data_IF_051909385972
#
_entry.id   IF_051909385972
#
_cell.length_a   1.000
_cell.length_b   1.000
_cell.length_c   1.000
_cell.angle_alpha   90.00
_cell.angle_beta   90.00
_cell.angle_gamma   90.00
#
_symmetry.space_group_name_H-M   'P 1'
#
loop_
_entity.id
_entity.type
_entity.pdbx_description
1 polymer ?
#
# COMPACT_ATOMS: atom_id res chain seq x y z
N UNK A 1 4.05 30.97 10.40
CA UNK A 1 3.65 29.55 10.04
C UNK A 1 5.29 29.23 9.41
N UNK A 2 5.95 28.65 10.45
CA UNK A 2 7.27 28.12 10.64
C UNK A 2 7.37 27.41 9.71
N UNK A 3 8.49 27.29 8.94
CA UNK A 3 8.31 26.30 7.40
C UNK A 3 8.79 25.20 7.58
N UNK A 4 8.23 24.01 7.59
CA UNK A 4 8.53 22.70 8.01
C UNK A 4 9.51 22.53 7.07
N UNK A 5 10.24 22.54 7.54
CA UNK A 5 11.47 21.18 6.40
C UNK A 5 10.95 19.87 5.72
N UNK A 6 11.12 19.46 4.70
CA UNK A 6 10.64 18.68 4.42
C UNK A 6 11.33 17.35 4.69
N UNK A 7 10.41 16.44 5.02
CA UNK A 7 11.08 15.12 5.76
C UNK A 7 11.34 13.97 4.56
N UNK A 8 11.50 12.93 4.73
CA UNK A 8 11.83 11.74 4.10
C UNK A 8 11.40 10.49 4.81
N UNK A 9 11.48 9.39 3.93
CA UNK A 9 10.81 8.45 4.29
C UNK A 9 11.89 7.31 3.60
N UNK A 10 12.80 6.57 4.29
CA UNK A 10 14.29 5.58 3.88
C UNK A 10 12.67 3.95 3.92
N UNK A 11 13.45 3.46 2.36
CA UNK A 11 13.01 2.21 2.42
C UNK A 11 14.27 1.32 3.31
N UNK A 12 13.88 0.76 4.30
CA UNK A 12 14.88 -0.57 4.84
C UNK A 12 14.56 -1.80 4.22
N UNK A 13 13.34 -2.30 3.88
CA UNK A 13 12.71 -3.17 3.22
C UNK A 13 11.87 -3.06 2.26
N UNK A 14 11.97 -3.14 0.68
CA UNK A 14 10.57 -2.61 -0.05
C UNK A 14 9.67 -3.99 0.02
N UNK A 15 9.23 -4.97 0.44
CA UNK A 15 8.55 -6.10 -0.15
C UNK A 15 9.02 -6.39 -1.98
N UNK A 16 8.13 -7.47 -2.35
CA UNK A 16 8.45 -7.73 -3.85
C UNK A 16 7.79 -7.21 -4.97
N UNK A 17 6.90 -6.29 -4.76
CA UNK A 17 6.44 -5.41 -5.33
C UNK A 17 5.75 -4.10 -4.40
N UNK A 18 6.06 -2.72 -4.08
CA UNK A 18 5.95 -1.94 -3.67
C UNK A 18 6.41 -0.50 -4.77
N UNK A 19 5.37 0.51 -4.93
CA UNK A 19 5.02 1.39 -5.70
C UNK A 19 4.42 2.53 -5.95
N UNK A 20 4.92 3.84 -6.24
CA UNK A 20 4.02 5.29 -5.56
C UNK A 20 2.84 4.86 -6.48
N UNK A 21 1.80 5.57 -5.80
CA UNK A 21 0.68 5.19 -7.36
C UNK A 21 -0.39 6.57 -6.41
N UNK A 22 -0.93 7.08 -7.47
CA UNK A 22 -2.05 8.16 -6.92
C UNK A 22 -3.34 8.13 -7.92
N UNK A 23 -4.52 8.77 -7.02
CA UNK A 23 -6.09 8.40 -7.67
C UNK A 23 -6.17 9.81 -8.68
N UNK A 24 -6.68 9.84 -9.53
CA UNK A 24 -7.27 8.58 -10.33
C UNK A 24 -6.52 8.04 -11.61
N UNK A 25 -5.12 8.33 -10.97
CA UNK A 25 -4.09 7.75 -11.69
C UNK A 25 -3.93 8.99 -12.99
N UNK A 26 -3.07 8.46 -14.13
CA UNK A 26 -3.04 9.22 -15.74
C UNK A 26 -4.36 8.84 -16.51
N UNK A 27 -5.33 9.75 -16.57
CA UNK A 27 -6.74 9.51 -17.23
C UNK A 27 -6.41 10.78 -18.56
N UNK A 28 -6.83 9.86 -19.50
CA UNK A 28 -6.71 10.70 -20.93
C UNK A 28 -6.11 10.25 -21.72
N UNK A 29 -5.11 9.54 -21.53
CA UNK A 29 -4.04 8.69 -22.96
C UNK A 29 -4.42 7.50 -23.01
N UNK A 30 -5.14 6.79 -22.87
CA UNK A 30 -5.73 5.32 -23.39
C UNK A 30 -5.68 5.86 -24.79
N UNK A 31 -6.06 6.33 -25.63
CA UNK A 31 -6.22 6.79 -26.75
C UNK A 31 -4.58 6.48 -27.36
N UNK A 32 -3.90 6.73 -26.84
CA UNK A 32 -2.32 6.24 -27.41
C UNK A 32 -1.34 4.79 -26.71
N UNK A 33 -2.72 4.44 -26.16
CA UNK A 33 -2.03 3.43 -25.54
C UNK A 33 -1.48 3.73 -24.23
N UNK A 34 -1.85 4.22 -23.12
CA UNK A 34 -0.98 4.79 -22.11
C UNK A 34 -1.68 4.36 -21.29
N UNK A 35 -1.40 3.76 -20.01
CA UNK A 35 -2.88 3.25 -18.73
C UNK A 35 -2.45 4.19 -17.84
N UNK A 36 -3.98 4.42 -16.94
CA UNK A 36 -4.40 5.04 -16.07
C UNK A 36 -2.86 4.80 -14.52
N UNK A 37 -2.80 3.55 -14.75
CA UNK A 37 -1.83 3.00 -13.41
C UNK A 37 -2.96 3.35 -12.39
N UNK A 38 -2.48 3.60 -11.42
CA UNK A 38 -3.37 3.85 -9.89
C UNK A 38 -2.78 3.41 -9.49
N UNK A 39 -3.66 3.15 -8.06
CA UNK A 39 -4.09 2.07 -7.15
C UNK A 39 -4.84 1.43 -7.47
N UNK A 40 -4.64 -0.10 -7.70
CA UNK A 40 -5.64 -1.29 -7.67
C UNK A 40 -6.79 -1.25 -7.26
N UNK A 41 -7.38 -0.82 -5.52
CA UNK A 41 -8.11 -0.75 -5.02
C UNK A 41 -8.36 0.87 -4.23
N UNK A 42 -9.03 1.10 -5.04
CA UNK A 42 -8.84 2.89 -5.55
C UNK A 42 -9.36 3.29 -3.62
N UNK A 43 -10.90 2.18 -3.37
CA UNK A 43 -11.09 2.57 -2.25
C UNK A 43 -10.22 2.51 -1.19
N UNK A 44 -9.56 1.19 -0.78
CA UNK A 44 -8.62 1.30 0.07
C UNK A 44 -7.45 2.80 0.11
N UNK A 45 -7.21 3.05 -1.16
CA UNK A 45 -5.68 3.74 -1.37
C UNK A 45 -6.54 5.38 -0.77
N UNK A 46 -7.53 5.51 -1.19
CA UNK A 46 -8.26 6.89 -0.63
C UNK A 46 -8.71 6.67 0.97
N UNK A 47 -9.15 6.05 1.20
CA UNK A 47 -9.80 6.06 2.45
C UNK A 47 -8.47 6.01 3.40
N UNK A 48 -7.20 5.29 3.09
CA UNK A 48 -5.61 5.72 3.87
C UNK A 48 -5.30 7.44 3.88
N UNK A 49 -5.74 7.76 2.49
CA UNK A 49 -5.08 9.27 2.29
C UNK A 49 -6.27 10.29 3.35
N UNK A 50 -7.45 9.85 3.45
CA UNK A 50 -8.33 10.96 4.17
C UNK A 50 -8.02 10.41 5.60
N UNK A 51 -7.31 9.33 5.68
CA UNK A 51 -7.33 8.77 7.58
C UNK A 51 -6.50 9.96 7.92
N UNK A 52 -5.40 9.80 7.31
CA UNK A 52 -4.20 11.26 7.66
C UNK A 52 -4.87 12.83 7.17
N UNK A 53 -5.74 13.01 6.52
CA UNK A 53 -5.90 14.38 5.90
C UNK A 53 -5.72 14.95 4.86
N UNK A 54 -5.11 13.95 3.77
CA UNK A 54 -4.85 14.21 2.88
C UNK A 54 -5.91 14.38 1.90
N UNK A 55 -5.84 15.34 0.54
CA UNK A 55 -6.68 14.69 -0.21
C UNK A 55 -6.81 13.62 -0.70
N UNK A 56 -7.83 12.82 -1.64
CA UNK A 56 -7.80 11.72 -2.30
C UNK A 56 -6.68 11.24 -2.87
N UNK A 57 -6.76 12.98 -3.98
CA UNK A 57 -5.23 12.39 -5.11
C UNK A 57 -3.97 12.02 -4.19
N UNK A 58 -3.87 12.83 -3.30
CA UNK A 58 -2.34 12.53 -2.91
C UNK A 58 -1.72 11.26 -3.02
N UNK A 59 -0.24 10.91 -3.50
CA UNK A 59 0.34 9.78 -3.55
C UNK A 59 0.71 9.37 -2.36
N UNK A 60 0.89 7.75 -2.86
CA UNK A 60 0.98 6.94 -1.52
C UNK A 60 1.68 5.44 -1.92
N UNK A 61 1.61 4.80 -1.56
CA UNK A 61 2.45 3.43 -1.75
C UNK A 61 1.28 2.30 -2.05
N UNK A 62 1.17 1.84 -2.65
CA UNK A 62 0.55 0.23 -3.03
C UNK A 62 1.36 -0.94 -3.04
N UNK A 63 1.42 -1.37 -2.32
CA UNK A 63 1.50 -2.75 -1.72
C UNK A 63 1.45 -4.15 -1.85
N UNK A 64 1.71 -4.87 -2.66
CA UNK A 64 1.61 -6.28 -2.89
C UNK A 64 2.64 -7.48 -2.44
N UNK A 65 1.36 -8.06 -1.48
CA UNK A 65 2.03 -9.70 -0.84
C UNK A 65 2.87 -9.07 0.38
N UNK A 66 3.84 -8.40 0.15
CA UNK A 66 4.64 -8.15 1.78
C UNK A 66 4.62 -6.77 1.61
N UNK A 67 4.53 -5.87 2.80
CA UNK A 67 5.33 -4.57 2.08
C UNK A 67 6.56 -4.28 2.74
N UNK A 68 6.87 -3.31 2.60
CA UNK A 68 8.12 -2.31 3.15
C UNK A 68 8.74 -2.27 4.93
N UNK A 69 9.43 -2.17 4.84
CA UNK A 69 10.07 -2.00 6.63
C UNK A 69 10.66 0.10 6.09
N UNK A 70 10.29 0.80 6.76
CA UNK A 70 10.18 2.27 6.24
C UNK A 70 10.38 3.00 7.45
N UNK A 71 11.89 3.91 7.38
CA UNK A 71 12.29 4.78 8.63
C UNK A 71 12.04 5.76 8.19
N UNK A 72 11.48 6.75 9.09
CA UNK A 72 11.13 7.74 8.64
C UNK A 72 12.12 8.82 9.53
N UNK A 73 12.51 9.86 8.66
CA UNK A 73 13.65 11.11 9.36
C UNK A 73 13.07 12.56 10.13
N UNK A 74 11.64 12.08 10.07
CA UNK A 74 10.91 12.92 11.14
C UNK A 74 9.68 12.54 11.77
N UNK A 75 8.66 13.49 12.70
CA UNK A 75 7.38 12.95 12.80
C UNK A 75 6.74 13.17 11.87
N UNK A 76 5.68 12.13 11.70
CA UNK A 76 4.83 11.62 10.79
C UNK A 76 3.44 11.11 10.88
N UNK A 77 2.38 11.69 10.97
CA UNK A 77 0.78 11.07 10.72
C UNK A 77 0.96 9.36 9.39
N UNK A 78 0.56 8.59 9.68
CA UNK A 78 1.08 7.49 8.78
C UNK A 78 -0.83 6.40 9.00
N UNK A 79 -1.48 5.63 7.68
CA UNK A 79 -1.73 5.10 7.54
C UNK A 79 -1.88 4.26 6.90
N UNK A 80 -2.37 2.81 7.44
CA UNK A 80 -2.43 1.65 6.83
C UNK A 80 -3.53 0.83 6.39
N UNK A 81 -4.06 0.57 5.24
CA UNK A 81 -5.12 0.18 4.63
C UNK A 81 -5.43 -0.86 3.44
N UNK A 82 -6.46 -1.58 3.45
CA UNK A 82 -6.39 -2.45 2.21
C UNK A 82 -6.46 -4.14 2.72
N UNK A 83 -5.72 -4.95 2.53
CA UNK A 83 -5.82 -6.52 2.58
C UNK A 83 -4.99 -6.31 4.45
N UNK A 84 -5.67 -7.02 5.02
CA UNK A 84 -5.21 -7.78 6.96
C UNK A 84 -3.40 -7.66 6.65
N UNK A 85 -3.11 -6.82 6.97
CA UNK A 85 -1.52 -7.59 7.52
C UNK A 85 -0.96 -6.64 8.90
N UNK A 86 0.40 -7.71 9.37
CA UNK A 86 0.54 -6.81 10.53
C UNK A 86 1.17 -5.56 10.17
N UNK A 87 1.05 -4.85 11.24
CA UNK A 87 1.66 -3.53 11.46
C UNK A 87 2.52 -3.44 12.32
N UNK A 88 3.55 -2.78 12.28
CA UNK A 88 4.35 -2.70 13.92
C UNK A 88 5.09 -1.34 13.33
N UNK A 89 4.94 -0.92 14.55
CA UNK A 89 6.07 0.16 15.10
C UNK A 89 6.94 0.25 16.06
N UNK A 90 8.52 0.21 15.18
CA UNK A 90 9.38 -0.45 16.43
C UNK A 90 9.07 -1.85 16.70
N UNK A 91 8.78 -2.71 15.95
CA UNK A 91 8.25 -3.96 16.48
C UNK A 91 7.28 -4.29 17.48
N UNK A 92 6.43 -3.33 17.85
CA UNK A 92 5.33 -3.58 18.68
C UNK A 92 3.82 -3.10 17.52
N UNK A 93 3.28 -3.94 18.15
CA UNK A 93 1.83 -4.47 16.94
C UNK A 93 1.08 -2.90 16.85
N UNK A 94 0.20 -2.36 15.88
CA UNK A 94 -0.41 -1.15 15.76
C UNK A 94 -1.32 -1.38 15.19
N UNK A 95 -2.80 -0.73 15.11
CA UNK A 95 -3.77 -1.04 14.51
C UNK A 95 -3.76 -0.53 13.23
N UNK A 96 -4.56 -1.76 12.29
CA UNK A 96 -4.51 -1.17 10.46
C UNK A 96 -5.90 -0.16 10.49
N UNK A 97 -6.31 0.44 9.56
CA UNK A 97 -7.35 1.39 9.25
C UNK A 97 -7.74 2.73 10.11
N UNK A 98 -6.61 2.98 11.22
CA UNK A 98 -6.44 4.29 11.57
C UNK A 98 -5.39 5.03 11.53
N UNK A 99 -5.20 6.42 11.52
CA UNK A 99 -3.71 7.15 11.78
C UNK A 99 -2.82 7.20 12.48
N UNK A 100 -1.98 6.50 12.79
CA UNK A 100 -0.88 6.28 13.85
C UNK A 100 0.38 7.62 13.30
N UNK A 101 0.55 7.56 14.61
CA UNK A 101 2.05 8.90 14.50
C UNK A 101 2.76 7.74 14.81
N UNK A 102 4.16 7.94 13.85
CA UNK A 102 5.21 7.81 14.12
C UNK A 102 6.30 9.12 14.33
N UNK A 103 7.38 8.52 15.16
CA UNK A 103 8.44 9.66 15.98
C UNK A 103 9.59 10.09 14.74
N UNK A 104 10.53 10.74 14.70
CA UNK A 104 11.63 10.43 14.06
C UNK A 104 12.30 8.80 14.74
N UNK A 105 13.11 8.49 13.60
CA UNK A 105 13.58 7.45 14.06
C UNK A 105 13.06 6.43 13.85
N UNK A 106 11.66 6.24 14.14
CA UNK A 106 11.08 4.94 13.98
C UNK A 106 10.97 4.34 12.33
N UNK A 107 10.45 3.35 12.97
CA UNK A 107 10.01 2.23 11.80
C UNK A 107 8.87 1.29 11.51
N UNK A 108 8.32 2.05 10.80
CA UNK A 108 6.71 1.24 10.47
C UNK A 108 7.22 0.19 9.53
N UNK A 109 6.75 -1.11 9.82
CA UNK A 109 7.11 -2.03 9.23
C UNK A 109 6.07 -2.99 8.75
N UNK A 110 5.21 -3.30 7.77
CA UNK A 110 4.39 -4.05 7.27
C UNK A 110 4.42 -5.44 6.56
N UNK A 111 3.68 -6.10 7.58
CA UNK A 111 4.20 -7.55 7.20
C UNK A 111 3.64 -8.10 5.62
N UNK A 112 3.13 -9.67 5.45
CA UNK A 112 3.02 -10.29 4.78
C UNK A 112 1.66 -10.32 4.94
N UNK A 113 0.56 -10.04 3.59
CA UNK A 113 -0.76 -10.66 3.52
C UNK A 113 -0.84 -12.24 4.11
N UNK A 114 -1.67 -12.16 4.68
CA UNK A 114 -1.99 -13.55 4.57
C UNK A 114 -3.34 -14.56 3.55
N UNK A 115 -3.98 -15.31 4.11
CA UNK A 115 -5.30 -15.62 3.20
C UNK A 115 -6.13 -14.99 2.68
N UNK A 116 -6.47 -13.71 3.15
CA UNK A 116 -7.25 -12.79 2.04
C UNK A 116 -6.96 -11.33 2.16
N UNK A 117 -7.19 -11.47 0.80
CA UNK A 117 -6.38 -10.10 -0.48
C UNK A 117 -5.15 -10.30 -0.40
N UNK A 118 -4.77 -9.02 -1.24
CA UNK A 118 -3.04 -8.98 -1.55
C UNK A 118 -2.33 -7.78 -1.82
N UNK A 119 -3.37 -6.76 -1.93
CA UNK A 119 -2.69 -5.65 -1.66
C UNK A 119 -3.27 -4.30 -0.38
N UNK A 120 -2.23 -3.99 0.37
CA UNK A 120 -2.15 -3.03 1.36
C UNK A 120 -1.33 -1.72 0.48
N UNK A 121 -2.36 -0.48 1.15
CA UNK A 121 -1.47 0.48 1.55
C UNK A 121 -1.31 1.78 1.96
N UNK A 122 -0.14 2.60 1.59
CA UNK A 122 0.43 3.43 3.10
C UNK A 122 -0.11 4.75 2.49
N UNK A 123 -0.39 5.51 3.20
CA UNK A 123 -0.52 6.93 3.33
C UNK A 123 0.07 7.98 4.33
N UNK A 124 0.73 8.94 4.26
CA UNK A 124 1.59 9.74 5.15
C UNK A 124 0.89 11.08 4.64
N UNK A 125 1.15 11.76 6.14
CA UNK A 125 0.58 12.83 5.99
C UNK A 125 0.95 13.94 5.24
N UNK A 126 0.64 14.71 3.88
CA UNK A 126 1.04 15.69 3.38
C UNK A 126 1.30 15.02 1.60
N UNK A 127 1.52 13.46 1.86
CA UNK A 127 1.53 13.11 0.57
C UNK A 127 2.97 13.04 0.44
N UNK A 128 3.48 11.88 -0.74
CA UNK A 128 4.61 11.85 -1.48
C UNK A 128 5.10 13.04 -2.28
N UNK A 129 6.44 13.12 -2.06
CA UNK A 129 6.71 14.13 -3.30
C UNK A 129 7.34 12.85 -4.65
N UNK A 130 6.48 13.07 -5.29
CA UNK A 130 7.00 12.25 -6.71
C UNK A 130 6.66 12.69 -7.80
N UNK A 131 7.38 12.10 -8.86
CA UNK A 131 7.53 13.10 -10.43
C UNK A 131 5.91 12.63 -11.03
N UNK A 132 5.44 14.05 -10.94
CA UNK A 132 4.91 14.05 -12.44
C UNK A 132 4.93 13.56 -13.34
N UNK A 133 4.39 12.72 -14.09
CA UNK A 133 4.31 12.25 -15.52
C UNK A 133 3.11 12.17 -16.09
N UNK A 134 2.73 13.11 -16.58
CA UNK A 134 1.39 12.79 -17.75
C UNK A 134 0.12 13.24 -16.62
N UNK A 135 0.12 14.28 -15.72
CA UNK A 135 -0.57 14.81 -14.79
C UNK A 135 -0.98 13.98 -13.71
N UNK A 136 0.04 12.95 -13.73
CA UNK A 136 -0.22 11.51 -12.30
C UNK A 136 1.61 11.32 -11.99
N UNK A 137 1.16 10.80 -10.66
CA UNK A 137 2.39 10.40 -9.47
C UNK A 137 2.63 9.13 -9.78
N UNK A 138 1.44 8.26 -10.80
CA UNK A 138 1.54 6.98 -10.63
C UNK A 138 2.74 6.17 -10.89
N UNK A 139 3.01 4.92 -10.68
CA UNK A 139 4.29 4.27 -11.31
C UNK A 139 3.52 3.36 -12.57
N UNK A 140 4.29 3.32 -13.46
CA UNK A 140 3.85 2.78 -14.82
C UNK A 140 5.46 1.72 -15.04
N UNK A 141 5.19 0.16 -14.33
CA UNK A 141 6.24 -0.19 -13.98
C UNK A 141 6.81 -1.03 -16.12
N UNK A 142 5.75 -1.45 -16.60
CA UNK A 142 5.95 -1.68 -17.69
C UNK A 142 6.65 -0.77 -18.93
N UNK A 143 6.21 0.49 -18.91
CA UNK A 143 6.51 2.18 -19.17
C UNK A 143 7.73 2.52 -18.76
N UNK A 144 8.22 2.25 -17.63
CA UNK A 144 9.16 2.78 -16.68
C UNK A 144 9.05 4.45 -16.51
N UNK A 145 7.79 4.73 -16.18
CA UNK A 145 7.39 6.33 -15.83
C UNK A 145 6.72 6.04 -14.64
N UNK A 146 6.41 7.36 -14.00
CA UNK A 146 6.23 8.05 -12.92
C UNK A 146 6.82 7.54 -11.68
N UNK A 147 5.93 7.68 -10.53
CA UNK A 147 6.60 7.14 -9.39
C UNK A 147 7.91 7.82 -8.85
N UNK A 148 8.92 6.97 -8.12
CA UNK A 148 10.08 6.86 -8.31
C UNK A 148 10.96 5.87 -9.61
N UNK A 149 11.42 6.70 -10.51
CA UNK A 149 12.07 6.11 -11.71
C UNK A 149 11.31 5.26 -12.23
N UNK A 150 9.86 5.36 -12.40
CA UNK A 150 8.76 4.13 -13.24
C UNK A 150 9.39 3.01 -13.02
N UNK A 151 9.64 2.69 -11.33
CA UNK A 151 10.06 0.97 -10.92
C UNK A 151 9.37 0.97 -9.69
N UNK A 152 9.62 -0.30 -9.18
CA UNK A 152 9.16 -0.78 -7.95
C UNK A 152 10.58 -0.09 -6.95
N UNK A 153 9.86 0.45 -5.49
CA UNK A 153 11.17 0.46 -4.32
C UNK A 153 11.69 -0.77 -4.40
N UNK A 154 13.14 0.00 -4.12
CA UNK A 154 13.96 -1.14 -3.09
C UNK A 154 14.57 -0.49 -2.52
N UNK A 155 15.38 -1.38 -1.42
CA UNK A 155 16.33 -1.08 -0.50
C UNK A 155 17.12 0.22 -0.86
N UNK A 156 17.31 1.20 0.39
CA UNK A 156 17.57 2.54 0.33
C UNK A 156 17.04 3.50 -0.42
N UNK A 157 15.99 3.09 -0.99
CA UNK A 157 14.99 4.08 -1.77
C UNK A 157 14.44 5.06 -0.52
N UNK A 158 14.41 6.45 -0.82
CA UNK A 158 14.40 7.92 0.12
C UNK A 158 13.61 8.50 -1.02
N UNK A 159 12.40 8.81 -0.16
CA UNK A 159 10.86 9.21 -0.49
C UNK A 159 10.93 10.18 0.12
N UNK A 160 10.54 11.63 -0.45
CA UNK A 160 10.75 12.74 -0.04
C UNK A 160 8.88 13.25 0.23
N UNK A 161 8.47 13.88 1.45
CA UNK A 161 7.39 14.20 1.94
C UNK A 161 6.94 15.91 1.53
N UNK A 162 6.33 15.91 0.86
CA UNK A 162 5.50 17.30 0.87
C UNK A 162 5.46 18.13 1.86
N UNK A 163 5.44 17.63 3.04
CA UNK A 163 5.39 18.07 4.29
C UNK A 163 3.98 18.69 4.86
N UNK A 164 3.50 18.87 5.88
CA UNK A 164 2.14 19.23 6.81
C UNK A 164 1.91 20.72 6.26
N UNK A 165 0.89 20.78 5.40
CA UNK A 165 0.45 21.83 4.99
C UNK A 165 0.55 22.43 3.49
N UNK A 166 1.62 21.65 2.72
CA UNK A 166 1.62 21.80 0.94
C UNK A 166 0.42 21.05 0.28
N UNK A 167 -0.18 19.48 0.54
CA UNK A 167 -1.14 18.71 -0.04
C UNK A 167 -2.28 19.24 0.17
N UNK A 168 -2.65 20.73 0.59
CA UNK A 168 -3.80 21.14 0.66
C UNK A 168 -4.25 21.88 -1.10
N UNK A 169 -3.21 22.94 -1.13
CA UNK A 169 -3.54 24.13 -2.12
C UNK A 169 -2.40 24.47 -3.35
N UNK A 170 -1.45 23.45 -3.40
CA UNK A 170 -0.39 23.97 -4.64
C UNK A 170 -0.89 23.40 -5.95
N UNK A 171 -1.56 22.21 -6.21
CA UNK A 171 -1.60 21.87 -7.13
C UNK A 171 -3.36 22.00 -8.45
N UNK A 172 -3.71 22.10 -7.12
CA UNK A 172 -5.08 22.41 -7.83
C UNK A 172 -5.74 24.16 -8.91
N UNK A 173 -4.45 25.10 -7.87
CA UNK A 173 -4.32 26.59 -8.77
C UNK A 173 -3.64 26.23 -10.07
N UNK A 174 -2.56 25.02 -10.35
CA UNK A 174 -2.09 24.94 -11.72
C UNK A 174 -2.94 24.48 -13.16
N UNK A 175 -4.09 23.38 -12.26
CA UNK A 175 -5.25 22.91 -13.02
C UNK A 175 -6.03 23.69 -13.84
N UNK A 176 -6.37 24.79 -13.01
CA UNK A 176 -7.60 25.56 -13.59
C UNK A 176 -7.40 26.95 -14.66
N UNK A 177 -5.80 26.62 -14.25
CA UNK A 177 -5.52 27.97 -15.61
C UNK A 177 -5.39 27.16 -17.09
N UNK A 178 -4.95 26.19 -16.70
CA UNK A 178 -4.82 25.24 -18.16
C UNK A 178 -6.16 24.96 -19.36
N UNK A 179 -7.25 24.85 -18.65
CA UNK A 179 -8.53 24.29 -19.46
C UNK A 179 -9.78 25.04 -19.98
N UNK A 180 -8.97 26.05 -20.31
CA UNK A 180 -10.20 27.09 -21.22
C UNK A 180 -9.13 27.17 -22.37
N UNK A 181 -9.37 26.11 -23.31
CA UNK A 181 -9.29 26.01 -24.81
C UNK A 181 -9.83 24.91 -25.44
N UNK A 182 -10.88 24.48 -25.69
CA UNK A 182 -11.77 24.25 -26.85
C UNK A 182 -12.76 23.25 -26.65
N UNK A 183 -13.57 24.66 -26.91
CA UNK A 183 -15.23 24.36 -26.94
C UNK A 183 -16.04 23.46 -28.22
N UNK A 184 -16.94 22.52 -27.58
CA UNK A 184 -18.32 21.69 -28.24
C UNK A 184 -17.66 21.61 -29.54
N UNK A 185 -18.02 20.57 -30.21
CA UNK A 185 -19.35 20.36 -31.25
C UNK A 185 -19.76 18.80 -30.67
N UNK A 186 -21.46 19.51 -30.96
CA UNK A 186 -22.39 18.12 -30.21
C UNK A 186 -22.28 17.47 -31.75
N UNK A 187 -22.42 16.08 -31.49
CA UNK A 187 -24.01 15.39 -32.51
C UNK A 187 -23.94 14.17 -31.31
N UNK A 188 -25.95 14.41 -31.04
CA UNK A 188 -26.46 13.73 -30.45
C UNK A 188 -26.95 12.62 -32.02
N UNK A 189 -26.43 11.24 -31.45
CA UNK A 189 -27.41 10.05 -32.03
C UNK A 189 -27.43 8.98 -30.48
N UNK A 190 -28.98 8.89 -30.40
CA UNK A 190 -29.69 7.97 -30.30
C UNK A 190 -29.02 6.58 -29.20
N UNK A 191 -29.96 6.19 -28.39
CA UNK A 191 -29.86 5.50 -26.92
C UNK A 191 -30.69 3.88 -28.15
N UNK A 192 -29.72 3.00 -27.92
CA UNK A 192 -30.60 1.76 -27.96
C UNK A 192 -31.04 1.01 -26.56
N UNK A 193 -32.11 0.55 -26.48
CA UNK A 193 -33.15 -0.46 -25.73
C UNK A 193 -32.17 -1.21 -24.49
N UNK A 194 -32.56 -1.58 -23.79
CA UNK A 194 -31.86 -2.60 -22.54
C UNK A 194 -32.58 -4.23 -23.41
N UNK A 195 -31.05 -4.75 -22.84
CA UNK A 195 -31.14 -5.77 -22.92
C UNK A 195 -30.69 -7.03 -22.04
N UNK A 196 -31.61 -7.60 -21.20
CA UNK A 196 -31.65 -8.87 -20.66
C UNK A 196 -30.71 -9.49 -19.31
N UNK A 197 -30.72 -9.15 -18.40
CA UNK A 197 -29.80 -9.67 -16.84
C UNK A 197 -29.41 -11.05 -17.55
N UNK A 198 -28.87 -11.94 -17.67
CA UNK A 198 -28.51 -13.24 -17.54
C UNK A 198 -28.38 -13.43 -16.77
N UNK A 199 -29.21 -13.95 -15.26
CA UNK A 199 -28.74 -14.34 -14.12
C UNK A 199 -28.15 -16.49 -14.70
N UNK A 200 -26.91 -16.25 -14.45
CA UNK A 200 -26.07 -17.89 -14.33
C UNK A 200 -26.37 -17.84 -12.89
N UNK A 201 -27.45 -18.94 -12.05
CA UNK A 201 -27.09 -20.06 -11.17
C UNK A 201 -26.10 -20.43 -10.68
N UNK A 202 -24.70 -19.96 -10.44
CA UNK A 202 -24.05 -20.83 -10.02
C UNK A 202 -24.54 -21.81 -9.11
N UNK A 203 -24.33 -23.16 -9.36
CA UNK A 203 -24.51 -24.11 -8.08
C UNK A 203 -23.06 -24.61 -7.28
N UNK A 204 -23.50 -23.93 -5.85
CA UNK A 204 -22.84 -23.79 -5.23
C UNK A 204 -22.75 -25.61 -4.46
N UNK A 205 -22.42 -26.55 -4.48
CA UNK A 205 -22.61 -27.33 -3.55
C UNK A 205 -22.48 -27.66 -2.05
N UNK A 206 -23.38 -27.82 -1.24
CA UNK A 206 -22.88 -27.57 0.13
C UNK A 206 -21.79 -28.45 0.93
N UNK A 207 -20.66 -27.48 1.79
CA UNK A 207 -20.09 -28.36 2.61
C UNK A 207 -20.49 -28.69 4.02
N UNK A 208 -21.02 -29.99 4.03
CA UNK A 208 -21.42 -30.20 5.29
C UNK A 208 -20.52 -30.47 6.45
N UNK A 209 -20.91 -29.83 7.52
CA UNK A 209 -19.81 -30.13 8.84
C UNK A 209 -20.18 -31.36 9.42
N UNK A 210 -18.84 -32.25 9.75
CA UNK A 210 -19.76 -33.25 10.79
C UNK A 210 -18.27 -32.99 12.09
N UNK A 211 -18.70 -32.31 12.69
CA UNK A 211 -18.45 -32.33 14.37
C UNK A 211 -18.98 -33.30 15.11
N UNK A 212 -18.27 -34.70 15.29
CA UNK A 212 -17.93 -35.14 16.45
C UNK A 212 -17.20 -36.59 16.42
N UNK A 213 -16.43 -36.83 17.48
CA UNK A 213 -15.69 -37.92 17.96
C UNK A 213 -14.30 -37.69 18.94
N UNK A 214 -14.87 -37.52 20.24
CA UNK A 214 -13.44 -37.00 20.99
C UNK A 214 -13.01 -38.59 21.44
N UNK A 215 -11.79 -38.72 21.45
CA UNK A 215 -11.05 -39.42 22.69
C UNK A 215 -9.62 -38.86 22.78
N UNK A 216 -10.01 -39.11 24.41
CA UNK A 216 -8.64 -39.02 25.14
C UNK A 216 -8.12 -39.86 24.81
N UNK A 217 -6.84 -39.23 25.03
CA UNK A 217 -5.23 -39.74 25.48
C UNK A 217 -4.43 -38.87 26.33
N UNK A 218 -4.01 -39.34 26.77
CA UNK A 218 -3.05 -38.90 28.27
C UNK A 218 -1.41 -38.10 27.50
N UNK A 219 -1.23 -37.01 28.24
CA UNK A 219 0.09 -36.61 28.00
C UNK A 219 1.39 -37.44 28.19
N UNK A 220 2.22 -38.06 27.09
CA UNK A 220 3.48 -38.27 27.45
C UNK A 220 4.49 -37.26 27.46
N UNK A 221 5.56 -37.77 28.08
CA UNK A 221 6.60 -36.77 28.50
C UNK A 221 7.93 -36.51 27.36
N UNK A 222 8.21 -35.03 27.32
CA UNK A 222 9.05 -34.27 26.37
C UNK A 222 10.66 -35.05 26.61
N UNK A 223 11.03 -35.78 25.61
CA UNK A 223 12.47 -36.38 25.83
C UNK A 223 13.55 -35.22 25.95
N UNK A 224 13.33 -34.18 26.52
CA UNK A 224 14.88 -32.91 27.20
C UNK A 224 14.70 -33.28 28.23
N UNK A 225 14.19 -34.06 29.38
CA UNK A 225 14.90 -33.73 30.78
C UNK A 225 15.67 -34.56 30.93
N UNK A 226 16.77 -35.26 30.50
CA UNK A 226 18.24 -35.86 30.88
C UNK A 226 19.21 -34.85 31.32
N UNK A 227 19.62 -35.12 32.72
CA UNK A 227 20.76 -34.26 33.23
C UNK A 227 21.90 -35.04 32.44
N UNK A 228 23.66 -33.80 32.03
CA UNK A 228 24.49 -34.70 32.01
C UNK A 228 25.53 -34.96 32.36
N UNK A 229 26.22 -36.58 32.12
CA UNK A 229 26.64 -37.42 33.04
C UNK A 229 28.39 -36.76 32.09
N UNK A 230 29.04 -37.05 33.13
CA UNK A 230 30.17 -35.99 32.79
C UNK A 230 31.47 -37.62 32.30
N UNK A 231 32.42 -36.64 31.85
CA UNK A 231 34.01 -37.19 31.76
C UNK A 231 34.19 -38.65 31.17
N UNK A 232 35.25 -38.33 30.35
CA UNK A 232 36.26 -39.78 29.99
C UNK A 232 37.13 -39.87 28.97
N UNK A 233 38.36 -38.78 29.17
CA UNK A 233 39.69 -38.80 28.46
C UNK A 233 40.13 -39.77 27.48
N UNK A 234 41.18 -38.96 26.66
CA UNK A 234 42.24 -39.94 25.71
C UNK A 234 41.93 -40.72 24.83
N UNK A 235 43.04 -40.64 23.87
CA UNK A 235 44.00 -40.25 23.36
C UNK A 235 44.16 -40.10 22.00
N UNK A 236 45.05 -39.27 21.44
CA UNK A 236 45.78 -39.37 19.79
C UNK A 236 46.14 -40.24 19.23
N UNK A 237 45.99 -40.96 18.66
CA UNK A 237 47.47 -41.03 17.53
C UNK A 237 47.17 -40.91 15.66
#
# INVERSE_FOLDING_TARGET
MTATTPGAVTVIRSGPLTTIQDWPGRVGYWKVGVPPSGPMDDLSFRLANLAVGNPETAAGLEITLMGPALRFDRPAVVAVTGAPVPVTVNGAAVPQWVPLTVAEGDVLDIGSTGVLGMRAYVAVAGGLDAADHLGSRSTFTMGRFGGLDGRALVAGDRLELLGAGRGATSDSRRRAAGLHQHVAAGRDRGAPRSAGVLHRRGHRRPVRDRLRGALQLRPDRNPIDRPPTAMGTQRRR
#
